data_IF_806798725970
#
_entry.id   IF_806798725970
#
_cell.length_a   1.000
_cell.length_b   1.000
_cell.length_c   1.000
_cell.angle_alpha   90.00
_cell.angle_beta   90.00
_cell.angle_gamma   90.00
#
_symmetry.space_group_name_H-M   'P 1'
#
loop_
_entity.id
_entity.type
_entity.pdbx_description
1 polymer ?
#
# COMPACT_ATOMS: atom_id res chain seq x y z
N UNK A 1 -44.52 15.98 -8.73
CA UNK A 1 -43.23 16.08 -8.46
C UNK A 1 -42.71 14.64 -7.78
N UNK A 2 -41.93 13.76 -9.01
CA UNK A 2 -41.47 12.30 -8.28
C UNK A 2 -40.12 12.82 -8.06
N UNK A 3 -39.51 12.83 -7.36
CA UNK A 3 -38.01 13.41 -6.79
C UNK A 3 -37.36 12.04 -6.59
N UNK A 4 -37.24 11.63 -7.82
CA UNK A 4 -36.14 10.41 -8.00
C UNK A 4 -34.76 10.49 -7.47
N UNK A 5 -34.60 9.71 -5.82
CA UNK A 5 -33.31 9.78 -5.54
C UNK A 5 -32.35 8.74 -6.43
N UNK A 6 -31.58 9.56 -6.67
CA UNK A 6 -30.25 9.31 -7.53
C UNK A 6 -29.85 8.54 -6.41
N UNK A 7 -29.85 7.35 -6.52
CA UNK A 7 -28.47 6.29 -5.54
C UNK A 7 -27.32 6.06 -6.66
N UNK A 8 -26.33 6.94 -5.85
CA UNK A 8 -25.49 7.19 -6.94
C UNK A 8 -24.44 5.53 -6.68
N UNK A 9 -24.50 4.47 -7.62
CA UNK A 9 -23.97 3.37 -7.82
C UNK A 9 -22.65 3.48 -7.29
N UNK A 10 -21.61 2.91 -6.99
CA UNK A 10 -20.94 2.80 -5.64
C UNK A 10 -19.84 2.98 -7.43
N UNK A 11 -18.36 3.98 -7.43
CA UNK A 11 -18.00 3.92 -8.45
C UNK A 11 -17.08 2.32 -8.46
N UNK A 12 -16.44 1.76 -9.69
CA UNK A 12 -16.22 0.41 -10.05
C UNK A 12 -14.75 0.38 -9.28
N UNK A 13 -13.74 1.92 -9.01
CA UNK A 13 -12.76 1.69 -8.14
C UNK A 13 -13.06 3.32 -7.05
N UNK A 14 -13.26 2.69 -6.01
CA UNK A 14 -13.07 3.19 -4.67
C UNK A 14 -11.87 3.79 -4.25
N UNK A 15 -10.85 2.72 -4.45
CA UNK A 15 -9.08 2.68 -3.98
C UNK A 15 -8.54 2.21 -5.06
N UNK A 16 -7.83 2.47 -5.41
CA UNK A 16 -6.37 2.62 -6.67
C UNK A 16 -4.95 2.55 -5.44
N UNK A 17 -4.63 1.22 -5.77
CA UNK A 17 -3.26 1.27 -4.70
C UNK A 17 -2.11 0.86 -5.51
N UNK A 18 -1.39 1.64 -6.33
CA UNK A 18 -0.25 1.72 -7.30
C UNK A 18 1.13 1.12 -6.82
N UNK A 19 1.66 0.41 -7.13
CA UNK A 19 3.29 -0.19 -6.62
C UNK A 19 3.98 0.61 -7.38
N UNK A 20 4.68 1.43 -6.77
CA UNK A 20 5.91 2.04 -7.89
C UNK A 20 7.27 1.69 -8.18
N UNK A 21 7.19 0.27 -7.57
CA UNK A 21 8.29 -0.54 -7.79
C UNK A 21 8.47 -2.00 -6.76
N UNK A 22 9.23 -3.06 -7.61
CA UNK A 22 9.50 -4.28 -6.49
C UNK A 22 10.50 -4.05 -5.75
N UNK A 23 11.51 -3.03 -6.13
CA UNK A 23 13.03 -2.53 -5.15
C UNK A 23 12.11 -2.04 -3.61
N UNK A 24 13.16 -2.86 -2.60
CA UNK A 24 12.84 -2.41 -1.03
C UNK A 24 14.43 -2.60 -0.93
N UNK A 25 14.46 -1.53 -0.06
CA UNK A 25 16.30 -1.63 0.72
C UNK A 25 15.95 -2.37 2.15
N UNK A 26 14.56 -3.07 2.28
CA UNK A 26 14.61 -4.14 3.15
C UNK A 26 14.17 -5.19 2.70
N UNK A 27 14.40 -6.48 3.72
CA UNK A 27 13.93 -7.83 3.06
C UNK A 27 13.07 -8.68 4.09
N UNK A 28 12.10 -7.96 4.58
CA UNK A 28 10.90 -8.59 5.70
C UNK A 28 10.78 -9.81 5.31
N UNK A 29 10.80 -10.71 6.52
CA UNK A 29 10.54 -12.29 6.58
C UNK A 29 8.93 -12.77 5.96
N UNK A 30 8.03 -11.48 6.11
CA UNK A 30 6.95 -11.84 5.95
C UNK A 30 5.73 -10.95 4.55
N UNK A 31 7.53 -10.26 4.06
CA UNK A 31 6.79 -9.41 2.72
C UNK A 31 5.81 -10.51 1.80
N UNK A 32 4.69 -10.26 1.41
CA UNK A 32 3.52 -10.20 0.56
C UNK A 32 3.98 -10.15 -0.96
N UNK A 33 4.89 -9.25 -1.48
CA UNK A 33 5.31 -8.78 -2.61
C UNK A 33 6.65 -9.54 -3.04
N UNK A 34 7.49 -10.13 -1.98
CA UNK A 34 8.38 -10.88 -2.04
C UNK A 34 9.66 -9.74 -2.25
N UNK A 35 9.48 -8.60 -2.12
CA UNK A 35 10.41 -7.27 -2.29
C UNK A 35 12.07 -7.60 -1.41
N UNK A 36 12.48 -6.83 -1.77
CA UNK A 36 13.87 -6.65 -1.49
C UNK A 36 14.99 -5.87 -2.75
N UNK A 37 16.04 -5.75 -2.28
CA UNK A 37 17.39 -4.80 -2.48
C UNK A 37 17.81 -4.84 -4.02
N UNK A 38 17.40 -6.90 -4.18
CA UNK A 38 17.90 -7.26 -5.67
C UNK A 38 16.26 -7.77 -6.50
N UNK A 39 15.30 -6.88 -5.89
CA UNK A 39 14.04 -6.83 -6.97
C UNK A 39 14.18 -5.90 -8.45
N UNK A 40 13.51 -6.87 -8.90
CA UNK A 40 13.35 -5.60 -10.29
C UNK A 40 12.57 -4.06 -9.79
N UNK A 41 13.20 -3.15 -10.51
CA UNK A 41 12.09 -1.63 -10.20
C UNK A 41 10.80 -2.00 -10.64
N UNK A 42 10.58 -2.71 -11.88
CA UNK A 42 9.31 -2.39 -12.55
C UNK A 42 9.53 -1.49 -14.13
N UNK A 43 8.53 -1.71 -14.65
CA UNK A 43 8.71 -1.25 -16.18
C UNK A 43 7.81 0.07 -16.54
N UNK A 44 6.75 0.10 -15.56
CA UNK A 44 6.10 1.60 -15.68
C UNK A 44 6.55 2.73 -15.58
N UNK A 45 6.51 3.68 -16.44
CA UNK A 45 6.88 5.07 -16.49
C UNK A 45 5.77 6.10 -15.52
N UNK A 46 6.35 7.02 -15.29
CA UNK A 46 5.50 8.47 -14.67
C UNK A 46 4.64 8.89 -15.44
N UNK A 47 4.92 8.70 -17.02
CA UNK A 47 3.34 8.93 -17.79
C UNK A 47 2.18 7.53 -17.62
N UNK A 48 2.60 6.80 -17.61
CA UNK A 48 1.52 5.63 -17.57
C UNK A 48 0.95 5.32 -16.32
N UNK A 49 1.84 5.97 -14.89
CA UNK A 49 0.88 6.04 -13.68
C UNK A 49 0.08 7.27 -13.82
N UNK A 50 0.83 8.69 -14.64
CA UNK A 50 -0.13 9.54 -14.91
C UNK A 50 -1.85 9.04 -15.16
N UNK A 51 -1.81 8.23 -16.56
CA UNK A 51 -2.47 7.48 -17.37
C UNK A 51 -3.42 6.70 -16.42
N UNK A 52 -2.81 5.66 -15.94
CA UNK A 52 -3.90 5.18 -14.87
C UNK A 52 -4.65 5.83 -13.49
N UNK A 53 -3.57 7.15 -12.74
CA UNK A 53 -4.94 7.97 -12.00
C UNK A 53 -5.90 8.33 -12.87
N UNK A 54 -5.29 9.22 -14.11
CA UNK A 54 -6.96 9.93 -15.10
C UNK A 54 -7.55 8.68 -15.26
N UNK A 55 -7.56 7.74 -15.43
CA UNK A 55 -8.75 6.27 -15.56
C UNK A 55 -9.22 6.91 -14.28
N UNK A 56 -8.66 5.67 -13.68
CA UNK A 56 -9.33 5.95 -12.34
C UNK A 56 -10.49 6.66 -11.46
N UNK A 57 -9.57 8.34 -11.59
CA UNK A 57 -10.36 9.63 -11.20
C UNK A 57 -11.52 9.77 -12.19
N UNK A 58 -11.82 9.14 -13.68
CA UNK A 58 -12.43 9.33 -14.17
C UNK A 58 -13.81 8.61 -13.76
N UNK A 59 -13.26 7.17 -13.82
CA UNK A 59 -14.33 6.30 -13.20
C UNK A 59 -14.89 6.39 -11.65
N UNK A 60 -14.33 7.64 -11.26
CA UNK A 60 -15.18 8.28 -9.85
C UNK A 60 -14.22 8.15 -8.32
N UNK A 61 -13.12 7.38 -8.86
CA UNK A 61 -11.75 7.13 -8.00
C UNK A 61 -11.57 8.67 -7.36
N UNK A 62 -11.36 8.46 -5.70
CA UNK A 62 -10.93 9.59 -5.20
C UNK A 62 -10.34 9.36 -4.28
N UNK A 63 -9.43 8.03 -4.13
CA UNK A 63 -8.67 7.73 -3.29
C UNK A 63 -7.87 6.77 -3.84
N UNK A 64 -6.25 7.22 -3.13
CA UNK A 64 -4.69 6.66 -3.75
C UNK A 64 -4.11 6.60 -2.99
N UNK A 65 -3.37 4.92 -3.25
CA UNK A 65 -2.22 4.73 -1.99
C UNK A 65 -1.09 4.55 -2.86
N UNK A 66 0.23 5.10 -3.09
CA UNK A 66 1.44 4.91 -3.32
C UNK A 66 2.10 3.98 -2.45
N UNK A 67 2.49 2.55 -2.34
CA UNK A 67 2.78 1.43 -2.32
C UNK A 67 3.97 0.93 -3.09
N UNK A 68 4.42 -0.42 -2.61
CA UNK A 68 5.50 -1.48 -3.51
C UNK A 68 6.04 -1.82 -2.72
N UNK A 69 7.41 -2.14 -3.41
CA UNK A 69 8.42 -2.70 -2.39
C UNK A 69 8.45 -1.36 -0.91
N UNK A 70 9.74 -0.23 -1.52
CA UNK A 70 9.03 0.38 -1.15
C UNK A 70 9.60 2.09 -1.50
N UNK A 71 8.29 2.97 -1.74
CA UNK A 71 7.51 3.51 -2.73
C UNK A 71 8.97 4.96 -2.68
N UNK A 72 9.81 4.96 -1.47
CA UNK A 72 10.59 6.48 -1.60
C UNK A 72 12.26 5.83 -2.51
N UNK A 73 12.03 5.05 -2.71
CA UNK A 73 12.86 4.46 -3.67
C UNK A 73 12.64 4.99 -5.23
N UNK A 74 11.44 5.00 -5.89
CA UNK A 74 10.98 5.46 -6.85
C UNK A 74 11.36 7.21 -6.84
N UNK A 75 12.10 7.59 -7.54
CA UNK A 75 12.46 9.12 -8.02
C UNK A 75 11.48 9.89 -8.44
N UNK A 76 10.43 9.68 -8.91
CA UNK A 76 9.20 10.05 -9.01
C UNK A 76 7.90 10.43 -8.09
N UNK A 77 8.44 9.68 -6.95
CA UNK A 77 7.12 9.83 -5.90
C UNK A 77 6.41 11.16 -5.46
N UNK A 78 7.62 12.10 -5.85
CA UNK A 78 6.98 13.39 -5.73
C UNK A 78 6.23 14.12 -6.47
N UNK A 79 6.62 13.88 -7.83
CA UNK A 79 5.91 13.90 -9.57
C UNK A 79 4.31 13.49 -9.22
N UNK A 80 4.18 11.83 -8.82
CA UNK A 80 2.86 11.65 -8.88
C UNK A 80 2.05 12.02 -7.68
N UNK A 81 2.60 11.93 -6.68
CA UNK A 81 1.74 12.94 -5.46
C UNK A 81 0.93 14.08 -5.79
N UNK A 82 2.09 15.52 -6.22
CA UNK A 82 1.71 16.30 -7.06
C UNK A 82 0.25 16.53 -8.11
N UNK A 83 0.49 14.96 -8.75
CA UNK A 83 -0.33 14.70 -9.65
C UNK A 83 -1.66 14.55 -9.46
N UNK A 84 -1.43 13.84 -8.19
CA UNK A 84 -2.47 13.08 -7.88
C UNK A 84 -3.67 14.01 -7.03
N UNK A 85 -2.70 15.00 -6.25
CA UNK A 85 -3.52 16.37 -5.73
C UNK A 85 -3.81 17.21 -6.78
N UNK A 86 -3.04 17.21 -7.63
CA UNK A 86 -3.93 18.51 -8.57
C UNK A 86 -5.03 17.89 -9.71
N UNK A 87 -4.96 16.40 -9.70
CA UNK A 87 -6.43 15.88 -10.32
C UNK A 87 -7.86 16.17 -9.30
N UNK A 88 -7.11 16.35 -8.07
CA UNK A 88 -8.22 16.54 -6.63
C UNK A 88 -8.65 15.17 -6.31
N UNK A 89 -7.54 14.01 -6.25
CA UNK A 89 -8.09 12.92 -4.83
C UNK A 89 -7.89 13.38 -3.50
N UNK A 90 -8.90 13.08 -2.65
CA UNK A 90 -9.25 13.87 -1.44
C UNK A 90 -8.50 12.56 -0.60
N UNK A 91 -8.83 11.49 -1.15
CA UNK A 91 -7.22 10.68 0.37
C UNK A 91 -5.74 10.60 -0.92
N UNK A 92 -4.75 10.83 -0.52
CA UNK A 92 -3.74 10.20 -1.04
C UNK A 92 -2.88 9.39 0.19
N UNK A 93 -2.20 8.54 -0.05
CA UNK A 93 -1.46 7.77 1.23
C UNK A 93 -0.18 7.21 0.40
N UNK A 94 0.95 7.49 1.44
CA UNK A 94 2.00 7.23 0.92
C UNK A 94 2.29 5.36 1.81
N UNK A 95 2.24 4.61 1.86
CA UNK A 95 2.74 3.19 2.72
C UNK A 95 4.44 3.16 2.78
N UNK A 96 4.90 3.62 3.25
CA UNK A 96 6.42 3.16 3.66
C UNK A 96 7.03 2.89 4.59
N UNK A 97 8.00 1.97 4.56
CA UNK A 97 8.69 1.54 6.17
C UNK A 97 9.32 2.59 6.62
N UNK A 98 9.83 3.88 6.20
CA UNK A 98 9.92 5.48 6.90
C UNK A 98 11.58 5.13 6.90
N UNK A 99 12.55 4.48 6.70
CA UNK A 99 13.90 4.17 6.72
C UNK A 99 14.68 5.17 6.19
N UNK A 100 13.75 5.57 5.05
CA UNK A 100 14.35 7.14 4.34
C UNK A 100 13.41 8.04 3.81
N UNK A 101 13.76 8.92 4.42
CA UNK A 101 12.70 10.31 3.81
C UNK A 101 13.21 11.49 3.90
N UNK A 102 13.90 11.82 2.99
CA UNK A 102 14.74 13.16 2.53
C UNK A 102 13.93 14.21 2.74
N UNK A 103 14.15 15.60 2.88
CA UNK A 103 13.09 16.70 3.29
C UNK A 103 12.58 16.85 2.04
N UNK A 104 13.38 17.00 1.10
CA UNK A 104 11.98 17.40 0.00
C UNK A 104 11.10 16.33 -0.20
N UNK A 105 11.24 15.08 -0.16
CA UNK A 105 9.98 14.69 0.13
C UNK A 105 9.26 14.94 1.13
N UNK A 106 9.23 14.63 2.73
CA UNK A 106 8.54 15.67 3.72
C UNK A 106 7.90 16.49 3.39
N UNK A 107 8.55 17.86 2.91
CA UNK A 107 8.18 18.90 2.00
C UNK A 107 6.98 18.62 0.93
N UNK A 108 7.32 17.80 0.37
CA UNK A 108 6.11 17.32 -0.74
C UNK A 108 4.81 16.68 -0.07
N UNK A 109 5.44 16.00 0.79
CA UNK A 109 3.85 15.56 1.62
C UNK A 109 2.89 15.87 2.61
N UNK A 110 4.29 17.17 3.47
CA UNK A 110 3.40 18.50 3.71
C UNK A 110 2.41 19.05 3.03
N UNK A 111 2.79 19.74 1.74
CA UNK A 111 2.30 20.48 0.78
C UNK A 111 1.00 20.04 0.00
N UNK A 112 1.20 18.56 -0.11
CA UNK A 112 0.00 17.82 -0.52
C UNK A 112 -0.86 16.78 0.70
N UNK A 113 -1.07 17.81 2.03
CA UNK A 113 -1.46 16.67 2.84
C UNK A 113 -1.86 15.62 2.82
N UNK A 114 -0.26 14.55 2.61
CA UNK A 114 -0.47 13.30 2.32
C UNK A 114 -0.52 12.53 3.49
N UNK A 115 -1.71 11.56 3.56
CA UNK A 115 -1.44 10.37 5.06
C UNK A 115 -0.22 9.41 4.56
N UNK A 116 0.40 9.33 5.78
CA UNK A 116 1.71 8.17 5.99
C UNK A 116 1.14 7.08 6.03
N UNK A 117 1.71 5.89 5.97
CA UNK A 117 0.98 5.07 6.58
C UNK A 117 2.75 4.07 6.86
N UNK A 118 2.84 3.39 7.70
CA UNK A 118 4.18 2.48 7.98
C UNK A 118 3.62 1.06 8.57
N UNK A 119 4.96 0.52 9.01
CA UNK A 119 4.77 -0.73 9.70
C UNK A 119 5.41 -0.74 10.99
N UNK A 120 5.24 -1.21 12.38
CA UNK A 120 6.91 -1.08 13.00
C UNK A 120 6.27 -2.50 13.75
N UNK A 121 7.14 -3.61 13.75
CA UNK A 121 6.84 -5.18 14.37
C UNK A 121 7.16 -5.09 15.74
N UNK A 122 7.98 -4.42 17.02
CA UNK A 122 8.19 -4.21 18.41
C UNK A 122 8.28 -3.03 18.23
N UNK A 123 8.34 -2.78 20.16
CA UNK A 123 8.56 -1.77 20.75
C UNK A 123 10.30 -1.19 21.37
N UNK A 124 10.74 -2.26 20.44
CA UNK A 124 12.34 -2.00 20.22
C UNK A 124 12.92 -2.97 18.91
N UNK A 125 14.49 -2.19 19.36
CA UNK A 125 15.26 -2.82 18.01
C UNK A 125 14.99 -3.93 17.50
N UNK A 126 15.68 -4.34 18.44
CA UNK A 126 16.08 -6.13 18.07
C UNK A 126 14.86 -6.74 17.35
N UNK A 127 13.45 -6.46 17.65
CA UNK A 127 12.72 -7.41 17.35
C UNK A 127 12.05 -6.58 15.73
N UNK A 128 12.13 -5.47 15.57
CA UNK A 128 11.43 -5.00 14.31
C UNK A 128 12.80 -5.24 13.58
N UNK A 129 13.95 -4.86 14.15
CA UNK A 129 15.07 -5.33 12.81
C UNK A 129 14.92 -6.96 12.47
N UNK A 130 15.51 -8.06 13.50
CA UNK A 130 15.15 -9.29 12.76
C UNK A 130 14.30 -9.39 12.14
N UNK A 131 12.80 -8.96 11.75
CA UNK A 131 11.80 -8.77 10.93
C UNK A 131 12.13 -8.35 9.67
N UNK A 132 12.92 -7.23 9.96
CA UNK A 132 13.04 -6.14 8.38
C UNK A 132 13.93 -6.82 7.83
N UNK A 133 15.14 -7.92 8.98
CA UNK A 133 16.40 -8.15 8.21
C UNK A 133 17.14 -7.04 7.68
N UNK A 134 17.34 -6.12 8.16
CA UNK A 134 17.75 -4.82 8.48
C UNK A 134 18.55 -4.05 9.53
N UNK A 135 19.63 -3.77 10.57
CA UNK A 135 20.14 -3.83 11.67
C UNK A 135 20.04 -1.83 11.39
N UNK A 136 19.23 -1.25 12.41
CA UNK A 136 18.88 0.16 12.83
C UNK A 136 17.87 0.26 11.47
N UNK A 137 16.84 -0.45 11.34
CA UNK A 137 15.98 -0.43 10.41
C UNK A 137 15.14 0.35 11.36
N UNK A 138 14.74 0.22 12.69
CA UNK A 138 13.97 0.46 13.86
C UNK A 138 13.97 1.70 14.23
N UNK A 139 15.50 1.95 14.33
CA UNK A 139 15.36 3.70 15.26
C UNK A 139 15.78 4.74 13.24
N UNK A 140 15.94 4.38 12.13
CA UNK A 140 15.51 5.17 11.52
C UNK A 140 14.29 5.29 11.01
N UNK A 141 13.30 4.07 10.88
CA UNK A 141 11.87 3.98 10.96
C UNK A 141 11.31 4.88 11.98
N UNK A 142 11.91 5.03 13.23
CA UNK A 142 11.10 5.62 14.55
C UNK A 142 11.83 7.36 14.13
N UNK A 143 12.72 7.60 14.12
CA UNK A 143 13.40 8.98 13.39
C UNK A 143 12.40 9.78 12.60
N UNK A 144 12.45 9.29 12.03
CA UNK A 144 11.26 9.35 10.79
C UNK A 144 10.20 9.62 10.64
N UNK A 145 9.64 8.71 11.57
CA UNK A 145 7.77 8.76 11.87
C UNK A 145 7.99 10.21 12.91
N UNK A 146 8.62 10.16 13.72
CA UNK A 146 9.01 11.40 14.88
C UNK A 146 9.03 12.90 13.85
N UNK A 147 9.45 12.90 12.86
CA UNK A 147 9.65 13.43 11.75
C UNK A 147 8.18 14.10 11.43
N UNK A 148 7.37 12.77 10.99
CA UNK A 148 6.27 13.00 10.29
C UNK A 148 5.22 13.48 10.99
N UNK A 149 5.16 13.32 12.65
CA UNK A 149 4.15 13.32 13.58
C UNK A 149 4.27 14.80 13.53
N UNK A 150 5.54 15.54 13.77
CA UNK A 150 5.61 17.26 13.56
C UNK A 150 5.57 17.97 13.26
N UNK A 151 4.97 17.40 11.88
CA UNK A 151 4.44 18.13 10.74
C UNK A 151 3.06 18.29 10.63
N UNK A 152 1.81 17.39 11.59
CA UNK A 152 0.58 17.45 11.85
C UNK A 152 -0.18 16.24 10.57
N UNK A 153 0.78 15.99 10.04
CA UNK A 153 0.71 14.97 8.85
C UNK A 153 -0.61 13.72 9.76
N UNK A 154 -1.64 13.33 8.86
CA UNK A 154 -2.24 12.08 9.30
C UNK A 154 -1.38 10.89 8.84
N UNK A 155 -0.90 10.19 10.46
CA UNK A 155 -0.64 9.04 10.62
C UNK A 155 -1.19 7.43 10.79
N UNK A 156 -0.95 6.73 10.35
CA UNK A 156 -0.88 5.16 10.42
C UNK A 156 -0.18 4.35 10.96
N UNK A 157 -0.04 3.65 12.00
CA UNK A 157 0.94 2.19 11.63
C UNK A 157 0.15 0.78 11.85
N UNK A 158 1.05 -0.05 10.87
CA UNK A 158 0.50 -1.56 10.93
C UNK A 158 1.29 -2.45 11.55
N UNK A 159 0.95 -3.29 12.15
CA UNK A 159 1.67 -4.39 12.92
C UNK A 159 1.02 -5.73 12.36
N UNK A 160 2.02 -6.37 11.78
CA UNK A 160 1.64 -7.68 11.23
C UNK A 160 1.90 -8.74 12.63
N UNK A 161 1.55 -9.46 13.13
CA UNK A 161 1.47 -10.23 14.41
C UNK A 161 1.90 -11.93 13.85
N UNK A 162 3.43 -12.02 14.31
CA UNK A 162 3.55 -13.09 13.89
C UNK A 162 4.52 -14.14 14.97
N UNK A 163 4.92 -15.06 14.74
CA UNK A 163 5.92 -15.90 15.89
C UNK A 163 7.15 -14.60 16.18
N UNK A 164 7.54 -13.88 15.26
CA UNK A 164 8.83 -13.51 15.65
C UNK A 164 8.74 -12.35 16.84
N UNK A 165 7.43 -11.86 16.54
CA UNK A 165 7.34 -10.60 17.72
C UNK A 165 6.21 -11.17 18.55
N UNK A 166 5.48 -12.14 18.82
CA UNK A 166 4.60 -12.76 19.67
C UNK A 166 4.86 -12.31 21.19
N UNK A 167 3.68 -11.83 21.57
CA UNK A 167 3.91 -11.61 22.90
C UNK A 167 3.91 -10.03 22.98
N UNK A 168 4.78 -8.94 21.88
CA UNK A 168 4.81 -7.41 21.75
C UNK A 168 3.66 -6.95 21.44
N UNK A 169 2.74 -7.70 20.69
CA UNK A 169 1.56 -6.94 20.41
C UNK A 169 1.44 -5.47 20.87
N UNK A 170 0.93 -6.11 22.13
CA UNK A 170 -0.06 -5.40 22.93
C UNK A 170 1.17 -3.85 23.67
N UNK A 171 2.15 -4.17 23.22
CA UNK A 171 3.72 -3.57 23.95
C UNK A 171 3.89 -2.31 22.78
N UNK A 172 3.73 -2.93 21.68
CA UNK A 172 3.59 -2.14 20.07
C UNK A 172 3.30 -0.97 20.45
N UNK A 173 1.68 -1.48 20.10
CA UNK A 173 0.97 -0.39 20.52
C UNK A 173 0.17 0.87 21.60
N UNK A 174 0.66 0.17 22.35
CA UNK A 174 1.16 1.10 23.41
C UNK A 174 2.25 1.93 23.25
N UNK A 175 3.37 1.72 23.13
CA UNK A 175 4.69 2.55 22.44
C UNK A 175 4.50 3.70 21.27
N UNK A 176 3.44 2.84 20.48
CA UNK A 176 2.63 3.52 18.99
C UNK A 176 1.97 4.57 19.56
N UNK A 177 1.33 4.67 20.21
CA UNK A 177 0.11 5.71 21.09
C UNK A 177 0.98 6.58 21.97
N UNK A 178 2.18 6.34 22.93
CA UNK A 178 2.62 7.38 23.32
C UNK A 178 3.37 7.94 22.46
N UNK A 179 3.66 7.79 20.90
CA UNK A 179 4.42 8.68 20.28
C UNK A 179 3.08 9.44 19.60
N UNK A 180 1.99 9.84 19.54
CA UNK A 180 0.83 9.99 18.97
C UNK A 180 -0.02 9.69 18.16
N UNK A 181 0.58 8.25 17.52
CA UNK A 181 -0.07 7.77 17.08
C UNK A 181 -1.49 6.43 16.80
N UNK A 182 -2.71 7.59 17.30
CA UNK A 182 -3.89 6.45 17.14
C UNK A 182 -4.70 5.40 16.53
N UNK A 183 -3.98 5.46 15.23
CA UNK A 183 -4.73 4.79 13.78
C UNK A 183 -3.81 3.38 14.02
N UNK A 184 -3.63 2.31 14.80
CA UNK A 184 -2.99 1.60 14.77
C UNK A 184 -3.73 0.39 14.55
N UNK A 185 -3.28 -0.55 13.62
CA UNK A 185 -3.91 -1.48 13.10
C UNK A 185 -2.98 -2.78 13.44
N UNK A 186 -3.67 -3.94 13.94
CA UNK A 186 -2.99 -5.02 14.10
C UNK A 186 -3.89 -6.02 13.11
N UNK A 187 -2.92 -7.23 12.40
CA UNK A 187 -2.96 -8.02 11.50
C UNK A 187 -2.54 -9.38 11.65
N UNK A 188 -2.89 -10.15 11.07
CA UNK A 188 -2.26 -11.27 11.46
C UNK A 188 -1.18 -12.08 10.03
N UNK A 189 -0.35 -12.42 10.20
CA UNK A 189 0.30 -13.09 9.23
C UNK A 189 -0.42 -13.61 7.85
N UNK A 190 -0.01 -13.13 6.97
CA UNK A 190 -0.83 -13.81 5.84
C UNK A 190 0.16 -14.81 5.09
N UNK A 191 -0.06 -15.59 4.64
CA UNK A 191 0.55 -17.15 4.15
C UNK A 191 0.92 -16.76 2.57
N UNK A 192 0.93 -15.70 2.15
CA UNK A 192 1.69 -14.69 0.97
C UNK A 192 2.72 -14.41 0.61
N UNK A 193 3.71 -14.66 -0.27
CA UNK A 193 5.34 -14.32 -0.33
C UNK A 193 5.64 -14.93 -0.12
N UNK A 194 6.88 -14.00 1.32
CA UNK A 194 7.69 -14.83 1.88
C UNK A 194 6.94 -15.06 3.21
N UNK A 195 6.12 -14.88 3.59
CA UNK A 195 4.89 -15.32 4.39
C UNK A 195 4.39 -16.62 4.41
N UNK A 196 4.69 -17.28 3.42
CA UNK A 196 3.81 -18.21 3.18
C UNK A 196 4.95 -19.45 3.45
N UNK A 197 4.70 -20.38 3.33
CA UNK A 197 5.37 -22.26 3.43
C UNK A 197 5.53 -22.73 2.23
N UNK A 198 6.38 -23.34 1.95
CA UNK A 198 6.75 -24.04 0.35
C UNK A 198 5.83 -24.38 -0.25
N UNK A 199 4.57 -25.14 0.83
CA UNK A 199 3.76 -25.80 0.21
C UNK A 199 2.15 -25.23 -0.02
N UNK A 200 2.36 -23.72 0.81
CA UNK A 200 1.05 -22.82 0.84
C UNK A 200 0.46 -22.54 -0.08
N UNK A 201 0.45 -22.54 -1.40
CA UNK A 201 0.53 -22.21 -2.59
C UNK A 201 -1.08 -22.05 -2.86
N UNK A 202 -1.63 -20.91 -3.22
CA UNK A 202 -2.79 -20.63 -4.07
C UNK A 202 -4.18 -21.09 -2.73
N UNK A 203 -3.80 -20.84 -1.60
CA UNK A 203 -5.10 -20.22 -0.61
C UNK A 203 -6.00 -19.62 -0.61
N UNK A 204 -6.99 -19.38 -1.31
CA UNK A 204 -7.67 -18.04 -0.83
C UNK A 204 -8.61 -17.59 0.51
N UNK A 205 -8.22 -18.69 1.55
CA UNK A 205 -8.73 -18.15 2.47
C UNK A 205 -7.65 -17.32 3.44
N UNK A 206 -6.76 -16.98 2.82
CA UNK A 206 -5.57 -16.63 3.25
C UNK A 206 -6.18 -14.58 2.96
N UNK A 207 -6.76 -14.72 1.86
CA UNK A 207 -7.48 -13.45 1.39
C UNK A 207 -8.56 -12.75 2.39
N UNK A 208 -8.80 -11.61 2.80
CA UNK A 208 -9.92 -10.79 3.47
C UNK A 208 -11.58 -11.12 2.77
N UNK A 209 -11.64 -11.73 2.29
CA UNK A 209 -13.22 -11.44 1.45
C UNK A 209 -14.00 -10.88 1.31
N UNK A 210 -13.07 -9.25 1.07
CA UNK A 210 -13.09 -8.17 -0.01
C UNK A 210 -12.07 -7.59 -0.89
N UNK A 211 -11.61 -8.86 -1.46
CA UNK A 211 -11.42 -8.59 -2.82
C UNK A 211 -11.70 -7.82 -3.90
N UNK A 212 -11.83 -7.25 -4.86
CA UNK A 212 -12.77 -6.68 -5.83
C UNK A 212 -13.40 -5.80 -5.39
N UNK A 213 -13.98 -5.32 -4.12
CA UNK A 213 -14.91 -4.54 -3.51
C UNK A 213 -14.62 -3.09 -3.73
N UNK A 214 -14.29 -2.48 -5.03
CA UNK A 214 -14.34 -1.62 -5.18
C UNK A 214 -12.72 -0.97 -5.27
N UNK A 215 -12.07 -1.88 -4.92
CA UNK A 215 -10.16 -1.62 -4.80
C UNK A 215 -9.45 -2.73 -6.14
N UNK A 216 -8.79 -1.70 -6.93
CA UNK A 216 -7.60 -2.22 -7.20
C UNK A 216 -5.85 -2.01 -7.55
N UNK A 217 -5.36 -2.60 -7.38
CA UNK A 217 -3.96 -2.63 -7.41
C UNK A 217 -3.58 -2.94 -8.42
N UNK A 218 -2.57 -1.99 -8.88
CA UNK A 218 -1.33 -2.18 -10.50
C UNK A 218 0.02 -2.44 -10.18
N UNK A 219 0.09 -3.53 -9.98
CA UNK A 219 1.93 -3.62 -9.64
C UNK A 219 2.78 -2.87 -10.76
N UNK A 220 4.30 -2.79 -10.46
CA UNK A 220 5.03 -1.97 -11.09
C UNK A 220 5.63 -2.72 -12.81
N UNK A 221 4.55 -3.75 -13.26
CA UNK A 221 5.13 -4.91 -14.14
C UNK A 221 3.64 -4.39 -15.25
N UNK A 222 2.23 -3.73 -14.76
CA UNK A 222 0.92 -3.47 -15.06
C UNK A 222 0.15 -4.58 -14.76
N UNK A 223 0.40 -5.54 -13.99
CA UNK A 223 -0.30 -6.05 -13.80
C UNK A 223 -1.71 -5.54 -12.66
N UNK A 224 -3.10 -5.79 -13.25
CA UNK A 224 -3.86 -5.59 -12.24
C UNK A 224 -4.25 -6.54 -11.33
N UNK A 225 -4.64 -6.44 -10.29
CA UNK A 225 -5.00 -7.59 -9.32
C UNK A 225 -6.13 -6.72 -8.31
N UNK A 226 -7.50 -7.59 -7.96
CA UNK A 226 -8.44 -6.79 -6.94
C UNK A 226 -7.81 -6.24 -5.63
N UNK A 227 -6.61 -6.48 -5.05
CA UNK A 227 -5.91 -6.15 -3.71
C UNK A 227 -4.05 -6.41 -4.15
N UNK A 228 -3.40 -5.78 -2.93
CA UNK A 228 -2.23 -6.36 -3.03
C UNK A 228 -2.02 -7.51 -2.42
N UNK A 229 -2.37 -8.26 -1.98
CA UNK A 229 -2.74 -9.50 -1.18
C UNK A 229 -2.73 -10.63 -2.60
N UNK A 230 -4.00 -10.50 -3.44
CA UNK A 230 -4.45 -11.32 -4.52
C UNK A 230 -3.71 -11.05 -5.73
N UNK A 231 -2.44 -10.93 -5.61
CA UNK A 231 -1.50 -10.66 -7.40
C UNK A 231 -1.56 -11.98 -7.80
N UNK A 232 -1.99 -13.28 -7.46
CA UNK A 232 -2.16 -14.47 -8.07
C UNK A 232 -3.00 -14.87 -8.66
N UNK A 233 -4.22 -13.95 -8.57
CA UNK A 233 -5.66 -13.38 -9.30
C UNK A 233 -5.97 -12.18 -9.66
N UNK A 234 -4.97 -11.90 -10.53
CA UNK A 234 -5.18 -10.95 -11.34
C UNK A 234 -5.95 -10.77 -12.38
N UNK A 235 -6.66 -9.51 -12.45
CA UNK A 235 -7.95 -9.52 -13.66
C UNK A 235 -7.71 -8.94 -14.92
N UNK A 236 -6.54 -9.14 -14.78
CA UNK A 236 -6.07 -7.75 -16.55
C UNK A 236 -4.99 -7.55 -16.27
N UNK A 237 -4.02 -6.99 -17.05
CA UNK A 237 -2.90 -5.93 -17.46
C UNK A 237 -3.19 -4.92 -18.18
N UNK A 238 -2.31 -3.68 -17.95
CA UNK A 238 -2.54 -2.45 -18.79
C UNK A 238 -1.62 -2.79 -20.00
N UNK A 239 -0.79 -3.26 -20.14
CA UNK A 239 -0.53 -3.94 -21.61
C UNK A 239 -1.44 -4.40 -22.83
N UNK A 240 -2.41 -5.22 -22.14
CA UNK A 240 -3.62 -5.11 -22.77
C UNK A 240 -5.11 -4.59 -23.00
N UNK A 241 -5.45 -4.02 -21.73
CA UNK A 241 -6.32 -2.97 -22.42
C UNK A 241 -6.33 -1.75 -21.16
N UNK A 242 -6.90 -0.93 -21.30
CA UNK A 242 -7.39 -0.01 -19.94
C UNK A 242 -7.65 -0.15 -19.26
N UNK A 243 -7.19 0.50 -17.88
CA UNK A 243 -7.85 0.13 -16.25
C UNK A 243 -8.84 0.35 -16.35
N UNK A 244 -9.52 1.27 -17.36
CA UNK A 244 -11.39 1.39 -17.20
C UNK A 244 -12.01 0.33 -17.88
N UNK A 245 -11.16 0.10 -18.78
CA UNK A 245 -11.99 -1.72 -19.48
C UNK A 245 -12.11 -2.65 -18.41
N UNK A 246 -10.83 -3.02 -17.77
CA UNK A 246 -10.12 -3.90 -16.84
C UNK A 246 -11.87 -3.66 -15.52
N UNK A 247 -11.32 -2.69 -14.90
CA UNK A 247 -12.47 -2.32 -13.86
C UNK A 247 -14.06 -2.05 -14.18
N UNK A 248 -14.38 -2.24 -15.19
CA UNK A 248 -15.69 -2.27 -15.88
C UNK A 248 -16.06 -3.61 -16.51
N UNK A 249 -15.32 -4.26 -16.66
CA UNK A 249 -15.47 -5.75 -17.46
C UNK A 249 -16.09 -6.58 -16.58
N UNK A 250 -16.19 -8.14 -16.36
CA UNK A 250 -16.63 -9.29 -15.85
C UNK A 250 -15.40 -9.79 -14.98
N UNK A 251 -14.35 -9.89 -15.13
CA UNK A 251 -13.11 -10.10 -14.06
C UNK A 251 -13.16 -9.80 -13.00
N UNK A 252 -13.48 -8.81 -12.70
CA UNK A 252 -13.22 -8.08 -10.93
C UNK A 252 -14.61 -8.94 -10.88
N UNK A 253 -15.59 -8.97 -10.83
CA UNK A 253 -16.95 -9.28 -10.75
C UNK A 253 -16.67 -11.25 -10.48
N UNK A 254 -16.18 -11.81 -11.18
CA UNK A 254 -16.10 -12.79 -11.63
C UNK A 254 -15.31 -13.29 -10.65
N UNK A 255 -14.24 -12.71 -10.11
CA UNK A 255 -12.94 -13.00 -9.02
C UNK A 255 -13.38 -12.71 -7.31
N UNK A 256 -14.51 -11.49 -7.63
CA UNK A 256 -15.18 -11.54 -6.15
C UNK A 256 -16.22 -12.31 -6.02
N UNK A 257 -16.80 -13.12 -6.95
CA UNK A 257 -17.79 -14.28 -6.61
C UNK A 257 -17.30 -15.62 -6.36
N UNK A 258 -15.64 -15.77 -6.60
CA UNK A 258 -15.02 -16.90 -6.09
C UNK A 258 -14.04 -16.76 -4.53
N UNK A 259 -13.67 -15.67 -4.12
CA UNK A 259 -13.52 -15.39 -3.09
C UNK A 259 -14.35 -14.90 -2.14
#
# INVERSE_FOLDING_TARGET
>A
MSWCLYIASKPPIDFLRLELTNQCNLQCTHCYAESGPQAQKGTLSTSQYAELMTEAFALGCRRIQFIGGEPTLNRDLPVLIRTASKMGFEFIEVYTNLTILPEELLQCLVENRVHVATSVYGPVGERHDAITQMDGSFEKTIKNLQRVLKTGLPVRASIVEMEMNAGYTDSTVAFLRQMGIHNVGVGRLRRIGRGAAPCDSNDMSELCGNCAGGTLCVSPTGRVSPCIMSKRWAVGSISEASLSDIATGSSPRETRQRI
#
